data_IF_486516146368
#
_entry.id   IF_486516146368
#
_cell.length_a   1.000
_cell.length_b   1.000
_cell.length_c   1.000
_cell.angle_alpha   90.00
_cell.angle_beta   90.00
_cell.angle_gamma   90.00
#
_symmetry.space_group_name_H-M   'P 1'
#
loop_
_entity.id
_entity.type
_entity.pdbx_description
1 polymer ?
#
# COMPACT_ATOMS: atom_id res chain seq x y z
N UNK A 1 11.99 -7.06 -46.40
CA UNK A 1 13.09 -7.13 -45.15
C UNK A 1 12.48 -7.44 -43.92
N UNK A 2 12.40 -8.68 -43.32
CA UNK A 2 11.80 -8.94 -42.18
C UNK A 2 12.88 -8.91 -40.86
N UNK A 3 12.82 -8.36 -39.49
CA UNK A 3 13.68 -8.78 -38.72
C UNK A 3 12.67 -8.46 -36.84
N UNK A 4 12.53 -9.84 -36.82
CA UNK A 4 11.97 -9.50 -35.23
C UNK A 4 13.34 -9.69 -34.65
N UNK A 5 12.33 -8.57 -33.52
CA UNK A 5 13.61 -8.86 -32.39
C UNK A 5 13.26 -9.95 -30.96
N UNK A 6 14.29 -10.37 -30.74
CA UNK A 6 14.58 -11.07 -30.00
C UNK A 6 13.47 -11.41 -28.63
N UNK A 7 13.50 -12.63 -28.51
CA UNK A 7 12.79 -13.39 -27.26
C UNK A 7 13.83 -14.22 -26.57
N UNK A 8 15.03 -13.75 -26.35
CA UNK A 8 16.23 -14.84 -25.90
C UNK A 8 16.98 -14.73 -24.32
N UNK A 9 16.06 -13.68 -23.48
CA UNK A 9 17.16 -13.28 -22.46
C UNK A 9 16.08 -13.70 -21.03
N UNK A 10 15.26 -14.17 -21.05
CA UNK A 10 14.55 -14.72 -19.80
C UNK A 10 14.65 -15.95 -19.62
N UNK A 11 14.63 -16.93 -20.52
CA UNK A 11 14.81 -18.44 -20.03
C UNK A 11 16.68 -18.77 -19.43
N UNK A 12 17.42 -17.70 -19.28
CA UNK A 12 18.82 -18.26 -18.56
C UNK A 12 18.91 -17.95 -17.00
N UNK A 13 18.15 -17.05 -16.44
CA UNK A 13 17.70 -16.81 -15.20
C UNK A 13 17.51 -18.60 -14.36
N UNK A 14 16.26 -18.75 -14.68
CA UNK A 14 15.68 -20.21 -14.48
C UNK A 14 16.59 -21.09 -14.47
N UNK A 15 17.37 -21.28 -14.97
CA UNK A 15 18.78 -22.27 -15.64
C UNK A 15 19.29 -22.17 -14.42
N UNK A 16 20.38 -21.07 -14.33
CA UNK A 16 21.43 -20.84 -14.27
C UNK A 16 20.76 -20.80 -12.39
N UNK A 17 20.07 -20.94 -11.68
CA UNK A 17 19.37 -20.52 -10.26
C UNK A 17 19.35 -22.17 -9.83
N UNK A 18 18.55 -23.13 -10.44
CA UNK A 18 18.73 -24.73 -10.72
C UNK A 18 20.31 -25.70 -11.00
N UNK A 19 20.94 -25.29 -11.47
CA UNK A 19 22.46 -25.51 -11.43
C UNK A 19 23.22 -25.02 -10.44
N UNK A 20 23.35 -24.26 -9.62
CA UNK A 20 23.54 -23.47 -8.23
C UNK A 20 22.96 -24.44 -7.55
N UNK A 21 21.72 -24.35 -7.47
CA UNK A 21 21.30 -25.04 -6.27
C UNK A 21 21.61 -27.13 -6.19
N UNK A 22 21.92 -27.16 -7.56
CA UNK A 22 22.11 -28.63 -7.96
C UNK A 22 23.57 -28.86 -7.38
N UNK A 23 24.24 -27.89 -7.26
CA UNK A 23 26.03 -27.98 -7.38
C UNK A 23 26.00 -27.63 -5.30
N UNK A 24 25.21 -26.81 -4.98
CA UNK A 24 25.06 -26.83 -3.45
C UNK A 24 24.74 -28.07 -2.69
N UNK A 25 23.80 -28.66 -3.13
CA UNK A 25 23.20 -30.30 -2.50
C UNK A 25 24.03 -31.05 -2.72
N UNK A 26 24.81 -31.27 -4.25
CA UNK A 26 25.76 -32.45 -4.31
C UNK A 26 27.40 -32.05 -2.85
N UNK A 27 27.24 -30.59 -2.60
CA UNK A 27 28.69 -30.36 -1.95
C UNK A 27 28.27 -30.48 -0.19
N UNK A 28 26.98 -30.49 -0.02
CA UNK A 28 26.57 -31.21 1.48
C UNK A 28 26.61 -33.02 1.52
N UNK A 29 26.03 -32.84 0.64
CA UNK A 29 25.81 -34.34 0.59
C UNK A 29 27.66 -35.09 0.66
N UNK A 30 28.46 -34.57 -0.34
CA UNK A 30 30.12 -35.07 0.82
C UNK A 30 30.80 -34.46 1.80
N UNK A 31 30.35 -33.43 2.08
CA UNK A 31 30.64 -33.28 3.48
C UNK A 31 30.11 -34.14 4.71
N UNK A 32 28.77 -34.55 4.55
CA UNK A 32 28.56 -35.72 5.27
C UNK A 32 29.00 -37.00 5.69
N UNK A 33 29.89 -37.55 4.09
CA UNK A 33 30.09 -38.90 4.25
C UNK A 33 31.98 -38.48 5.17
N UNK A 34 32.52 -37.16 4.83
CA UNK A 34 33.93 -36.92 6.04
C UNK A 34 33.57 -36.56 7.35
N UNK A 35 32.75 -36.88 7.74
CA UNK A 35 32.45 -36.40 9.03
C UNK A 35 31.68 -37.39 9.75
N UNK A 36 31.55 -38.59 9.14
CA UNK A 36 30.96 -39.63 9.68
C UNK A 36 32.02 -40.65 9.97
N UNK A 37 33.61 -40.54 9.69
CA UNK A 37 34.69 -41.58 10.33
C UNK A 37 35.46 -40.81 11.29
N UNK A 38 35.21 -39.61 12.01
CA UNK A 38 36.13 -39.17 13.05
C UNK A 38 35.32 -38.60 14.12
N UNK A 39 34.06 -39.61 14.62
CA UNK A 39 33.31 -39.11 15.59
C UNK A 39 33.17 -40.41 16.68
N UNK A 40 34.59 -40.60 16.95
CA UNK A 40 34.39 -42.01 18.06
C UNK A 40 35.39 -41.46 19.61
N UNK A 41 35.43 -40.86 19.53
CA UNK A 41 36.11 -39.96 21.10
C UNK A 41 35.61 -38.66 21.11
N UNK A 42 35.05 -37.58 21.56
CA UNK A 42 34.52 -36.67 22.63
C UNK A 42 32.80 -36.68 22.90
N UNK A 43 33.05 -37.51 24.33
CA UNK A 43 31.55 -37.37 24.55
C UNK A 43 32.23 -36.04 25.75
N UNK A 44 30.39 -35.23 26.24
CA UNK A 44 30.84 -34.62 27.11
C UNK A 44 31.29 -32.39 26.46
N UNK A 45 30.94 -32.13 26.10
CA UNK A 45 30.80 -30.34 25.86
C UNK A 45 29.87 -30.05 24.23
N UNK A 46 29.12 -29.47 24.14
CA UNK A 46 28.16 -29.23 23.25
C UNK A 46 26.74 -29.46 22.84
N UNK A 47 25.91 -28.85 24.27
CA UNK A 47 24.93 -28.50 24.36
C UNK A 47 24.23 -27.72 24.07
N UNK A 48 25.32 -26.38 24.11
CA UNK A 48 25.10 -25.05 23.89
C UNK A 48 25.23 -24.47 22.45
N UNK A 49 25.31 -24.61 21.52
CA UNK A 49 25.59 -24.18 20.08
C UNK A 49 24.35 -24.16 19.20
N UNK A 50 23.06 -25.72 19.69
CA UNK A 50 22.55 -25.86 18.98
C UNK A 50 21.30 -24.42 18.80
N UNK A 51 21.08 -23.85 19.91
CA UNK A 51 20.37 -22.86 19.89
C UNK A 51 19.91 -21.24 19.52
N UNK A 52 21.24 -21.30 18.57
CA UNK A 52 21.34 -19.60 17.88
C UNK A 52 21.20 -19.53 16.38
N UNK A 53 20.54 -20.50 15.81
CA UNK A 53 20.63 -20.90 14.03
C UNK A 53 19.20 -20.96 13.80
N UNK A 54 18.48 -20.79 15.10
CA UNK A 54 17.16 -20.42 15.04
C UNK A 54 15.99 -19.49 14.93
N UNK A 55 17.23 -18.66 14.65
CA UNK A 55 16.44 -17.32 14.93
C UNK A 55 16.84 -15.87 13.91
N UNK A 56 17.26 -16.20 12.79
CA UNK A 56 17.63 -15.80 11.34
C UNK A 56 16.31 -15.87 10.20
N UNK A 57 15.28 -16.70 10.96
CA UNK A 57 13.87 -16.96 9.52
C UNK A 57 13.11 -15.75 9.94
N UNK A 58 12.66 -14.48 10.62
CA UNK A 58 11.64 -13.47 10.55
C UNK A 58 11.37 -12.82 9.83
N UNK A 59 11.90 -12.64 8.65
CA UNK A 59 11.96 -11.60 7.50
C UNK A 59 11.44 -11.56 6.16
N UNK A 60 10.86 -13.41 6.12
CA UNK A 60 9.91 -13.65 5.22
C UNK A 60 8.67 -13.12 5.26
N UNK A 61 8.33 -12.10 4.50
CA UNK A 61 6.64 -11.89 4.51
C UNK A 61 6.66 -13.18 3.49
N UNK A 62 5.21 -13.54 3.84
CA UNK A 62 4.61 -14.77 3.50
C UNK A 62 4.61 -14.17 1.51
N UNK A 63 4.90 -15.60 0.67
CA UNK A 63 4.12 -14.78 -1.15
C UNK A 63 3.13 -14.94 -0.97
N UNK A 64 2.33 -15.35 0.13
CA UNK A 64 0.53 -15.18 -0.42
C UNK A 64 0.25 -13.42 -0.35
N UNK A 65 1.17 -12.78 0.84
CA UNK A 65 0.63 -11.37 1.22
C UNK A 65 0.57 -10.25 -0.23
N UNK A 66 2.19 -11.10 -0.82
CA UNK A 66 2.17 -10.18 -2.37
C UNK A 66 1.11 -10.39 -2.85
N UNK A 67 0.88 -11.97 -3.13
CA UNK A 67 -0.34 -12.43 -3.58
C UNK A 67 -1.87 -11.62 -3.94
N UNK A 68 -1.65 -11.56 -2.73
CA UNK A 68 -3.08 -10.99 -2.35
C UNK A 68 -3.35 -9.51 -2.74
N UNK A 69 -2.17 -8.37 -2.42
CA UNK A 69 -1.85 -7.11 -2.36
C UNK A 69 -1.98 -6.85 -3.97
N UNK A 70 -1.67 -7.77 -5.01
CA UNK A 70 -1.48 -7.49 -6.04
C UNK A 70 -3.00 -7.49 -6.52
N UNK A 71 -3.66 -8.31 -6.04
CA UNK A 71 -4.55 -9.17 -6.98
C UNK A 71 -5.70 -7.72 -6.40
N UNK A 72 -5.55 -7.32 -5.19
CA UNK A 72 -6.13 -6.17 -4.86
C UNK A 72 -6.21 -4.88 -5.77
N UNK A 73 -4.86 -4.25 -5.76
CA UNK A 73 -4.26 -3.34 -6.90
C UNK A 73 -5.14 -3.53 -7.51
N UNK A 74 -4.85 -4.77 -8.54
CA UNK A 74 -5.61 -4.96 -9.84
C UNK A 74 -7.22 -4.80 -9.89
N UNK A 75 -7.71 -5.43 -8.77
CA UNK A 75 -9.09 -4.76 -8.77
C UNK A 75 -9.34 -3.50 -8.35
N UNK A 76 -8.60 -2.97 -7.54
CA UNK A 76 -9.03 -1.09 -7.75
C UNK A 76 -9.06 -0.78 -8.97
N UNK A 77 -7.85 -1.14 -9.74
CA UNK A 77 -7.36 -0.53 -11.22
C UNK A 77 -8.88 -0.98 -12.19
N UNK A 78 -8.90 -1.88 -11.82
CA UNK A 78 -10.72 -2.26 -12.74
C UNK A 78 -11.22 -1.59 -12.64
N UNK A 79 -11.73 -1.67 -11.14
CA UNK A 79 -13.08 -0.86 -11.07
C UNK A 79 -13.30 1.03 -10.94
N UNK A 80 -12.14 1.13 -11.05
CA UNK A 80 -12.07 3.01 -11.11
C UNK A 80 -11.10 3.13 -12.45
N UNK A 81 -11.43 2.42 -13.37
CA UNK A 81 -10.68 2.77 -14.46
C UNK A 81 -11.48 3.89 -15.24
N UNK A 82 -12.66 4.35 -15.20
CA UNK A 82 -13.17 5.37 -15.21
C UNK A 82 -12.67 7.01 -14.81
N UNK A 83 -12.46 6.75 -13.33
CA UNK A 83 -11.71 8.18 -12.49
C UNK A 83 -10.50 8.13 -12.80
N UNK A 84 -9.84 6.86 -12.94
CA UNK A 84 -8.07 7.07 -13.47
C UNK A 84 -8.08 7.46 -14.29
N UNK A 85 -9.11 7.00 -15.64
CA UNK A 85 -8.68 7.64 -17.24
C UNK A 85 -9.03 8.83 -17.79
N UNK A 86 -10.10 9.88 -16.15
CA UNK A 86 -10.26 11.15 -16.04
C UNK A 86 -8.99 11.90 -15.25
N UNK A 87 -8.20 11.39 -14.71
CA UNK A 87 -7.47 11.55 -13.61
C UNK A 87 -7.92 12.11 -11.94
N UNK A 88 -8.82 11.90 -11.73
CA UNK A 88 -9.81 11.82 -10.47
C UNK A 88 -9.43 11.11 -9.71
N UNK A 89 -8.93 9.73 -9.61
CA UNK A 89 -8.31 8.78 -8.99
C UNK A 89 -6.87 8.25 -9.58
N UNK A 90 -5.54 7.82 -8.80
CA UNK A 90 -4.55 8.18 -8.97
C UNK A 90 -4.38 6.57 -7.65
N UNK A 91 -4.10 5.80 -8.63
CA UNK A 91 -3.52 4.24 -7.56
C UNK A 91 -1.93 4.16 -7.41
N UNK A 92 -1.29 3.91 -6.46
CA UNK A 92 0.36 3.84 -6.70
C UNK A 92 0.86 2.80 -5.80
N UNK A 93 1.47 1.73 -6.16
CA UNK A 93 1.69 0.79 -5.90
C UNK A 93 2.88 0.72 -4.60
N UNK A 94 2.85 0.59 -3.26
CA UNK A 94 4.04 1.13 -2.59
C UNK A 94 4.86 -0.54 -1.83
N UNK A 95 6.27 -0.52 -1.73
CA UNK A 95 6.84 -1.72 -1.24
C UNK A 95 5.50 -2.43 0.03
N UNK A 96 5.10 -3.12 -0.15
CA UNK A 96 3.99 -3.72 1.48
C UNK A 96 2.71 -2.86 1.05
N UNK A 97 2.29 -2.00 0.55
CA UNK A 97 1.31 -0.86 0.99
C UNK A 97 0.17 -0.78 -0.49
N UNK A 98 -0.91 -0.40 -0.17
CA UNK A 98 -1.58 0.41 -1.66
C UNK A 98 -1.87 1.58 -1.31
N UNK A 99 -1.50 2.64 -2.25
CA UNK A 99 -2.09 4.06 -1.62
C UNK A 99 -3.03 4.65 -3.30
N UNK A 100 -4.20 5.14 -2.62
CA UNK A 100 -5.14 5.86 -3.11
C UNK A 100 -5.21 6.92 -3.27
N UNK A 101 -5.35 7.88 -4.25
CA UNK A 101 -5.36 9.17 -4.33
C UNK A 101 -6.79 9.64 -4.64
N UNK A 102 -7.59 10.11 -4.10
CA UNK A 102 -8.86 10.65 -4.82
C UNK A 102 -8.97 12.81 -4.56
N UNK A 103 -8.96 12.85 -5.87
CA UNK A 103 -9.22 14.25 -6.31
C UNK A 103 -10.64 14.53 -5.08
N UNK A 104 -9.90 15.48 -3.89
CA UNK A 104 -11.44 16.26 -3.20
C UNK A 104 -12.31 16.55 -4.23
N UNK A 105 -12.34 17.52 -5.56
CA UNK A 105 -13.64 18.18 -6.14
C UNK A 105 -14.75 16.79 -6.44
N UNK A 106 -13.84 15.88 -6.49
CA UNK A 106 -14.65 14.35 -6.81
C UNK A 106 -16.00 14.07 -5.79
N UNK A 107 -15.56 14.48 -4.44
CA UNK A 107 -15.71 13.57 -2.98
C UNK A 107 -16.87 14.97 -2.28
N UNK A 108 -16.37 16.46 -2.61
CA UNK A 108 -17.00 16.97 -2.16
C UNK A 108 -17.31 18.24 -2.75
N UNK A 109 -18.15 18.98 -2.61
CA UNK A 109 -18.60 20.34 -3.02
C UNK A 109 -17.10 21.49 -2.69
N UNK A 110 -17.14 22.66 -3.51
CA UNK A 110 -16.51 23.98 -2.85
C UNK A 110 -16.66 24.00 -1.73
N UNK A 111 -15.23 24.24 -0.94
CA UNK A 111 -15.18 24.42 0.30
C UNK A 111 -16.25 23.01 1.07
N UNK A 112 -16.47 22.29 1.21
CA UNK A 112 -17.48 21.37 1.63
C UNK A 112 -16.47 19.90 2.58
N UNK A 113 -17.00 19.55 3.25
CA UNK A 113 -16.78 18.05 3.40
C UNK A 113 -17.81 17.17 3.46
N UNK A 114 -19.29 17.43 3.41
CA UNK A 114 -19.89 16.58 3.26
C UNK A 114 -20.12 15.59 1.92
N UNK A 115 -20.00 14.68 1.76
CA UNK A 115 -19.77 14.00 0.93
C UNK A 115 -21.60 13.49 -0.04
N UNK A 116 -22.12 14.07 -0.95
CA UNK A 116 -23.16 13.39 -1.95
C UNK A 116 -23.34 12.14 -1.96
N UNK A 117 -24.72 11.99 -2.27
CA UNK A 117 -24.59 10.38 -2.82
C UNK A 117 -24.11 10.09 -4.42
N UNK A 118 -23.62 10.78 -4.64
CA UNK A 118 -23.16 10.72 -6.36
C UNK A 118 -21.53 10.47 -5.93
N UNK A 119 -20.87 11.52 -5.06
CA UNK A 119 -19.48 10.94 -4.32
C UNK A 119 -19.19 10.06 -3.63
N UNK A 120 -20.59 9.45 -3.59
CA UNK A 120 -20.29 8.07 -2.21
C UNK A 120 -20.55 7.10 -2.92
N UNK A 121 -20.48 6.78 -4.68
CA UNK A 121 -20.46 6.00 -5.45
C UNK A 121 -19.10 5.35 -5.49
N UNK A 122 -17.94 6.16 -5.76
CA UNK A 122 -16.92 5.91 -5.98
C UNK A 122 -16.01 5.53 -5.17
N UNK A 123 -16.18 5.95 -3.58
CA UNK A 123 -15.73 5.25 -2.52
C UNK A 123 -15.91 3.70 -2.04
N UNK A 124 -17.74 3.67 -2.57
CA UNK A 124 -18.56 2.38 -2.87
C UNK A 124 -17.66 1.40 -3.26
N UNK A 125 -17.34 1.59 -4.84
CA UNK A 125 -16.67 0.59 -5.24
C UNK A 125 -14.93 0.51 -4.74
N UNK A 126 -14.60 1.02 -3.85
CA UNK A 126 -13.26 0.04 -2.99
C UNK A 126 -13.89 -0.67 -1.39
N UNK A 127 -14.98 0.14 -1.54
CA UNK A 127 -15.39 -0.75 -0.02
C UNK A 127 -15.46 -1.98 0.18
N UNK A 128 -15.87 -2.83 -0.68
CA UNK A 128 -15.83 -4.49 -0.91
C UNK A 128 -14.40 -5.16 -0.41
N UNK A 129 -13.65 -4.46 -1.59
CA UNK A 129 -12.34 -4.98 -1.19
C UNK A 129 -11.73 -4.01 0.08
N UNK A 130 -11.86 -3.16 0.17
CA UNK A 130 -11.22 -3.01 2.17
C UNK A 130 -12.06 -3.49 3.21
N UNK A 131 -12.97 -3.69 3.06
CA UNK A 131 -13.73 -4.74 3.87
C UNK A 131 -13.36 -6.42 4.02
N UNK A 132 -12.11 -6.37 3.15
CA UNK A 132 -12.24 -7.95 3.05
C UNK A 132 -10.58 -7.67 4.06
N UNK A 133 -10.09 -6.85 4.29
CA UNK A 133 -8.94 -6.44 5.10
C UNK A 133 -9.27 -6.26 6.33
N UNK A 134 -8.69 -7.30 7.54
CA UNK A 134 -9.07 -7.86 8.68
C UNK A 134 -7.93 -7.33 9.53
N UNK A 135 -6.54 -6.88 9.22
CA UNK A 135 -5.60 -7.14 10.53
C UNK A 135 -4.94 -5.80 9.48
N UNK A 136 -5.12 -5.36 8.71
CA UNK A 136 -4.43 -4.22 7.17
C UNK A 136 -4.66 -2.72 8.14
N UNK A 137 -3.83 -1.86 8.30
CA UNK A 137 -4.49 -0.71 8.68
C UNK A 137 -4.63 0.41 7.72
N UNK A 138 -5.92 1.05 7.68
CA UNK A 138 -6.26 1.84 6.16
C UNK A 138 -6.30 3.16 7.03
N UNK A 139 -5.33 3.93 6.52
CA UNK A 139 -5.42 5.11 6.81
C UNK A 139 -5.53 6.67 5.74
N UNK A 140 -6.32 6.99 6.53
CA UNK A 140 -7.75 8.25 5.39
C UNK A 140 -6.83 9.39 5.78
N UNK A 141 -5.89 9.67 4.76
CA UNK A 141 -5.71 12.13 5.07
C UNK A 141 -5.89 12.38 4.21
N UNK A 142 -6.75 13.42 4.79
CA UNK A 142 -7.10 14.35 3.47
C UNK A 142 -6.00 15.89 3.62
N UNK A 143 -5.95 15.96 2.36
CA UNK A 143 -4.72 17.21 2.08
C UNK A 143 -6.02 18.56 1.52
N UNK A 144 -5.52 19.67 1.69
CA UNK A 144 -5.95 20.93 0.84
C UNK A 144 -4.80 21.83 -0.07
N UNK A 145 -5.10 22.38 -1.57
CA UNK A 145 -3.82 23.60 -1.59
C UNK A 145 -3.73 24.71 -0.86
N UNK A 146 -2.94 25.35 -0.96
CA UNK A 146 -2.61 26.62 -0.01
C UNK A 146 -3.65 27.68 0.18
N UNK A 147 -4.51 27.63 -0.62
CA UNK A 147 -5.80 29.20 -0.26
C UNK A 147 -6.17 28.75 1.63
N UNK A 148 -6.22 29.97 1.90
CA UNK A 148 -6.18 30.06 2.96
C UNK A 148 -7.98 30.31 3.36
N UNK A 149 -8.39 29.30 4.48
CA UNK A 149 -10.23 29.07 4.79
C UNK A 149 -10.83 30.43 4.83
N UNK A 150 -12.00 30.02 3.51
CA UNK A 150 -13.14 31.46 3.40
C UNK A 150 -13.58 31.56 4.94
N UNK A 151 -14.33 33.33 4.76
CA UNK A 151 -15.27 33.40 5.79
C UNK A 151 -16.75 32.96 6.06
N UNK A 152 -16.89 32.13 5.17
CA UNK A 152 -17.74 31.00 4.99
C UNK A 152 -17.30 29.83 5.88
N UNK A 153 -16.78 29.29 5.90
CA UNK A 153 -15.69 28.02 6.28
C UNK A 153 -15.55 28.37 7.77
N UNK A 154 -15.08 29.45 7.80
CA UNK A 154 -15.06 30.48 9.29
C UNK A 154 -16.29 30.85 10.21
N UNK A 155 -16.87 31.07 10.06
CA UNK A 155 -18.17 30.79 9.91
C UNK A 155 -18.65 29.86 10.84
N UNK A 156 -18.79 28.62 9.72
CA UNK A 156 -18.79 27.51 10.51
C UNK A 156 -17.86 26.67 11.43
N UNK A 157 -17.00 27.26 11.55
CA UNK A 157 -16.05 26.97 12.86
C UNK A 157 -14.49 26.49 12.70
N UNK A 158 -14.64 26.11 11.16
CA UNK A 158 -13.14 25.90 10.27
C UNK A 158 -12.40 27.33 10.11
N UNK A 159 -11.28 26.74 11.17
CA UNK A 159 -10.15 27.55 10.97
C UNK A 159 -8.62 27.48 10.20
N UNK A 160 -8.78 26.17 9.96
CA UNK A 160 -7.83 26.25 9.00
C UNK A 160 -7.82 25.04 7.75
N UNK A 161 -6.78 24.92 7.05
CA UNK A 161 -7.00 23.58 6.27
C UNK A 161 -6.55 22.27 6.78
N UNK A 162 -6.17 22.28 7.87
CA UNK A 162 -5.72 21.19 8.54
C UNK A 162 -6.95 20.70 8.63
N UNK A 163 -7.61 21.52 9.44
CA UNK A 163 -9.03 20.84 10.29
C UNK A 163 -10.27 20.56 9.23
N UNK A 164 -10.36 21.21 7.89
CA UNK A 164 -11.09 20.93 6.53
C UNK A 164 -10.57 20.05 5.67
N UNK A 165 -9.13 19.20 5.92
CA UNK A 165 -8.50 17.95 5.71
C UNK A 165 -8.85 16.94 6.55
N UNK A 166 -9.42 17.12 7.71
CA UNK A 166 -9.20 16.20 8.71
C UNK A 166 -10.74 15.91 8.54
N UNK A 167 -11.97 16.96 8.70
CA UNK A 167 -13.03 16.51 8.29
C UNK A 167 -13.25 15.80 7.10
N UNK A 168 -12.75 15.72 5.83
CA UNK A 168 -13.45 15.10 4.57
C UNK A 168 -12.54 13.77 5.18
N UNK A 169 -11.09 13.62 5.71
CA UNK A 169 -10.55 12.21 5.90
C UNK A 169 -11.79 11.55 7.02
N UNK A 170 -12.68 12.33 7.48
CA UNK A 170 -13.34 11.68 8.75
C UNK A 170 -14.83 11.06 7.76
N UNK A 171 -15.11 12.21 7.10
CA UNK A 171 -16.20 11.78 6.20
C UNK A 171 -16.32 10.60 5.73
N UNK A 172 -15.06 10.43 4.89
CA UNK A 172 -14.22 9.41 4.19
C UNK A 172 -14.49 7.80 4.69
N UNK A 173 -13.71 8.08 5.94
CA UNK A 173 -13.64 6.68 7.00
C UNK A 173 -14.89 6.63 7.47
N UNK A 174 -15.59 7.21 7.67
CA UNK A 174 -17.33 7.50 8.36
C UNK A 174 -18.05 6.53 7.21
N UNK A 175 -17.94 6.64 6.33
CA UNK A 175 -18.66 6.13 5.16
C UNK A 175 -17.91 4.65 4.86
N UNK A 176 -16.66 4.27 4.36
CA UNK A 176 -16.14 3.12 4.62
C UNK A 176 -16.54 2.31 5.84
N UNK A 177 -16.52 2.54 6.92
CA UNK A 177 -17.03 1.92 8.32
C UNK A 177 -18.50 1.67 8.01
N UNK A 178 -19.43 2.37 7.59
CA UNK A 178 -20.97 2.26 6.78
C UNK A 178 -20.84 1.36 5.88
N UNK A 179 -19.62 0.75 5.22
CA UNK A 179 -19.90 -0.14 4.30
C UNK A 179 -19.37 -1.44 4.71
N UNK A 180 -18.78 -1.49 6.00
CA UNK A 180 -18.06 -3.01 6.63
C UNK A 180 -17.04 -2.55 6.70
N UNK A 181 -16.12 -2.17 6.68
CA UNK A 181 -14.98 -1.63 7.02
C UNK A 181 -14.78 -1.47 8.54
N UNK A 182 -13.92 -2.78 9.31
CA UNK A 182 -13.75 -2.29 10.53
C UNK A 182 -13.36 -0.86 11.03
N UNK A 183 -14.08 -0.66 12.03
CA UNK A 183 -13.46 0.67 12.62
C UNK A 183 -12.12 0.87 13.15
N UNK A 184 -11.90 0.13 13.95
CA UNK A 184 -10.49 -0.20 14.73
C UNK A 184 -9.26 -0.19 13.73
N UNK A 185 -9.26 -0.51 12.34
CA UNK A 185 -8.76 -0.53 10.98
C UNK A 185 -8.73 0.86 10.64
N UNK A 186 -9.19 2.06 11.04
CA UNK A 186 -9.63 3.18 10.51
C UNK A 186 -8.97 4.04 11.06
N UNK A 187 -8.14 5.01 10.36
CA UNK A 187 -7.12 6.43 11.17
C UNK A 187 -7.53 7.12 10.44
N UNK A 188 -7.81 8.40 10.80
CA UNK A 188 -7.96 9.94 10.38
C UNK A 188 -6.72 10.99 10.38
N UNK A 189 -6.43 11.01 9.21
CA UNK A 189 -5.32 12.64 9.16
C UNK A 189 -5.80 13.72 8.67
N UNK A 190 -5.66 14.82 8.79
CA UNK A 190 -5.66 16.03 8.29
C UNK A 190 -4.27 16.72 8.28
N UNK A 191 -3.71 16.97 7.28
CA UNK A 191 -2.66 17.55 6.83
C UNK A 191 -2.87 18.95 5.98
N UNK A 192 -3.67 19.34 5.97
CA UNK A 192 -3.96 20.72 5.70
C UNK A 192 -3.35 20.65 3.67
N UNK A 193 -2.35 22.36 3.36
CA UNK A 193 -1.86 22.18 2.42
C UNK A 193 -0.19 21.52 2.31
N UNK A 194 0.14 20.95 3.34
CA UNK A 194 1.42 19.99 3.69
C UNK A 194 1.69 19.36 2.67
N UNK A 195 3.04 18.61 2.19
CA UNK A 195 3.32 17.78 0.85
C UNK A 195 2.38 17.86 -0.42
N UNK A 196 2.17 18.84 -1.06
CA UNK A 196 2.11 19.32 -2.65
C UNK A 196 2.62 18.33 -3.30
N UNK A 197 1.52 18.09 -3.97
CA UNK A 197 1.89 16.78 -4.96
C UNK A 197 2.26 17.41 -6.65
N UNK A 198 1.35 18.63 -6.47
CA UNK A 198 1.91 19.64 -7.68
C UNK A 198 1.92 21.02 -7.51
N UNK A 199 2.52 21.83 -8.34
CA UNK A 199 2.52 23.64 -7.45
C UNK A 199 1.16 24.24 -7.32
N UNK A 200 1.23 24.96 -6.15
CA UNK A 200 0.00 25.68 -5.68
C UNK A 200 -0.14 26.88 -6.78
N UNK A 201 0.52 27.41 -7.46
CA UNK A 201 0.54 28.52 -8.67
C UNK A 201 -0.54 28.45 -9.52
N UNK A 202 -0.61 26.79 -9.99
CA UNK A 202 -1.67 26.67 -11.19
C UNK A 202 -3.17 26.30 -10.71
N UNK A 203 -4.65 26.89 -11.20
CA UNK A 203 -5.32 26.13 -11.07
C UNK A 203 -5.21 24.21 -10.81
N UNK A 204 -4.65 24.28 -12.23
CA UNK A 204 -4.83 22.62 -12.12
C UNK A 204 -3.82 21.65 -10.82
N UNK A 205 -2.54 22.43 -10.43
CA UNK A 205 -2.00 21.99 -9.22
C UNK A 205 -2.61 21.93 -8.45
N UNK A 206 -3.40 23.22 -7.96
CA UNK A 206 -4.34 23.10 -6.79
C UNK A 206 -5.18 21.85 -6.41
N UNK A 207 -6.16 22.02 -7.94
CA UNK A 207 -6.99 20.69 -7.86
C UNK A 207 -6.25 19.72 -7.60
N UNK A 208 -5.04 18.99 -8.32
CA UNK A 208 -3.95 17.65 -7.55
C UNK A 208 -3.93 18.04 -5.92
N UNK A 209 -3.48 19.13 -5.44
CA UNK A 209 -3.16 18.64 -4.05
C UNK A 209 -4.33 18.94 -3.20
N UNK A 210 -5.69 19.14 -3.31
CA UNK A 210 -6.76 18.37 -3.15
C UNK A 210 -7.16 17.63 -3.14
N UNK A 211 -7.08 16.47 -2.30
CA UNK A 211 -7.29 15.06 -2.28
C UNK A 211 -6.97 14.50 -1.17
N UNK A 212 -7.97 13.39 -1.23
CA UNK A 212 -7.95 12.37 -0.09
C UNK A 212 -7.15 11.04 -0.31
N UNK A 213 -6.43 10.64 0.60
CA UNK A 213 -5.21 9.42 0.12
C UNK A 213 -5.65 8.62 1.33
N UNK A 214 -6.21 7.43 0.85
CA UNK A 214 -6.40 6.17 1.75
C UNK A 214 -5.13 5.29 1.43
N UNK A 215 -4.70 4.86 2.08
CA UNK A 215 -3.47 4.24 2.31
C UNK A 215 -3.26 3.17 2.84
N UNK A 216 -3.44 1.76 2.68
CA UNK A 216 -3.73 0.44 3.00
C UNK A 216 -1.97 0.11 3.26
N UNK A 217 -1.66 -0.35 4.57
CA UNK A 217 -0.66 -0.26 5.23
C UNK A 217 -0.91 -1.84 5.67
N UNK A 218 -0.09 -2.71 4.51
CA UNK A 218 0.46 -4.20 5.21
C UNK A 218 0.93 -4.57 6.51
N UNK A 219 0.64 -5.66 7.19
CA UNK A 219 1.61 -6.00 8.50
C UNK A 219 2.47 -5.93 8.36
N UNK A 220 3.31 -5.07 9.20
CA UNK A 220 5.08 -4.89 9.56
C UNK A 220 5.22 -3.66 8.83
N UNK A 221 4.19 -2.51 8.65
CA UNK A 221 5.16 -1.49 7.63
C UNK A 221 4.66 -0.19 8.72
#
# INVERSE_FOLDING_TARGET
VNSRPDDGIVFNSAQSIRHSLVVMLTQISEGKKMMRSRLSRIATTGVVVAQFIALSLSACVPAQQYDALETDYNQLNQRLSGEIASQQVHITRLQGAIKVAVNSDLLFPSGGWQMPPQAAQTISEMAPILARFQQTTIIVTGYTDNVPIGPELQRQGIASNEQLSLMRAQTVANFLISQGVKPNLVQTRGLGDTDPVASNDTPQGRAQNRRVELTLAGPGT
#
